data_IF_663736836779
#
_entry.id   IF_663736836779
#
_cell.length_a   1.000
_cell.length_b   1.000
_cell.length_c   1.000
_cell.angle_alpha   90.00
_cell.angle_beta   90.00
_cell.angle_gamma   90.00
#
_symmetry.space_group_name_H-M   'P 1'
#
loop_
_entity.id
_entity.type
_entity.pdbx_description
1 polymer ?
#
# COMPACT_ATOMS: atom_id res chain seq x y z
N UNK A 1 -8.13 15.91 8.90
CA UNK A 1 -9.19 16.05 8.30
C UNK A 1 -8.46 14.74 6.92
N UNK A 2 -8.95 13.89 6.89
CA UNK A 2 -8.75 12.34 5.93
C UNK A 2 -9.65 12.55 4.61
N UNK A 3 -10.20 13.84 4.47
CA UNK A 3 -10.71 13.52 2.80
C UNK A 3 -9.94 14.74 2.04
N UNK A 4 -8.82 15.18 3.24
CA UNK A 4 -8.17 16.22 2.19
C UNK A 4 -6.79 15.88 2.59
N UNK A 5 -6.60 14.55 3.54
CA UNK A 5 -5.06 14.25 3.99
C UNK A 5 -5.37 13.14 4.18
N UNK A 6 -5.79 11.62 2.87
CA UNK A 6 -6.12 10.50 2.93
C UNK A 6 -5.26 9.46 3.91
N UNK A 7 -5.54 8.51 4.82
CA UNK A 7 -5.31 7.63 5.39
C UNK A 7 -4.67 6.27 4.63
N UNK A 8 -4.00 5.72 4.22
CA UNK A 8 -3.13 4.76 3.22
C UNK A 8 -2.76 3.71 4.42
N UNK A 9 -2.75 2.53 3.98
CA UNK A 9 -1.84 0.94 4.65
C UNK A 9 -0.49 1.14 3.90
N UNK A 10 0.51 1.14 4.66
CA UNK A 10 1.42 0.93 4.27
C UNK A 10 2.25 -0.24 4.47
N UNK A 11 1.90 -1.07 2.81
CA UNK A 11 2.47 -2.47 3.29
C UNK A 11 3.64 -2.92 3.13
N UNK A 12 4.57 -2.24 3.12
CA UNK A 12 6.00 -2.07 3.58
C UNK A 12 6.21 -3.40 4.72
N UNK A 13 7.31 -4.37 3.84
CA UNK A 13 7.77 -5.42 5.46
C UNK A 13 6.68 -6.66 5.13
N UNK A 14 5.30 -6.25 4.34
CA UNK A 14 4.28 -7.36 3.76
C UNK A 14 5.03 -8.18 2.31
N UNK A 15 4.16 -9.19 1.60
CA UNK A 15 4.45 -9.70 0.86
C UNK A 15 3.62 -9.85 0.01
N UNK A 16 2.39 -10.78 -0.19
CA UNK A 16 1.29 -10.76 -0.97
C UNK A 16 -0.05 -11.25 -0.12
N UNK A 17 -1.19 -10.49 -0.26
CA UNK A 17 -2.18 -11.04 1.08
C UNK A 17 -3.40 -10.17 0.56
N UNK A 18 -4.30 -10.23 1.66
CA UNK A 18 -5.45 -9.23 1.87
C UNK A 18 -5.72 -8.62 3.14
N UNK A 19 -6.33 -7.44 3.01
CA UNK A 19 -6.08 -6.57 3.96
C UNK A 19 -7.79 -5.90 4.30
N UNK A 20 -8.43 -6.18 5.80
CA UNK A 20 -9.71 -5.67 5.75
C UNK A 20 -9.25 -4.30 7.10
N UNK A 21 -10.49 -3.11 6.83
CA UNK A 21 -10.52 -2.25 7.53
C UNK A 21 -11.60 -2.53 8.29
N UNK A 22 -12.50 -2.45 9.54
CA UNK A 22 -13.51 -3.09 10.48
C UNK A 22 -14.46 -3.42 9.76
N UNK A 23 -13.96 -5.27 8.72
CA UNK A 23 -14.56 -5.76 8.14
C UNK A 23 -14.93 -5.54 6.83
N UNK A 24 -14.16 -4.28 6.02
CA UNK A 24 -14.33 -4.21 4.66
C UNK A 24 -13.21 -4.29 4.21
N UNK A 25 -13.15 -5.54 2.64
CA UNK A 25 -12.16 -5.41 2.20
C UNK A 25 -11.23 -4.59 1.31
N UNK A 26 -9.69 -4.22 1.73
CA UNK A 26 -9.54 -3.46 1.20
C UNK A 26 -8.78 -3.77 -0.58
N UNK A 27 -8.82 -5.67 -0.51
CA UNK A 27 -8.36 -6.02 -1.50
C UNK A 27 -6.93 -6.64 -1.18
N UNK A 28 -6.48 -7.41 -2.48
CA UNK A 28 -5.35 -7.63 -2.29
C UNK A 28 -4.26 -6.30 -2.96
N UNK A 29 -3.19 -6.80 -1.44
CA UNK A 29 -2.60 -6.26 -1.47
C UNK A 29 -1.05 -7.42 -2.16
N UNK A 30 -0.08 -6.47 -2.88
CA UNK A 30 1.47 -7.43 -3.69
C UNK A 30 1.84 -5.98 -4.01
N UNK A 31 3.36 -6.69 -2.76
CA UNK A 31 4.40 -5.80 -3.00
C UNK A 31 6.00 -6.67 -4.22
N UNK A 32 5.30 -6.75 -5.15
CA UNK A 32 5.61 -7.29 -6.80
C UNK A 32 6.91 -5.96 -6.89
N UNK A 33 8.01 -6.51 -7.17
CA UNK A 33 8.83 -5.23 -7.59
C UNK A 33 8.85 -5.35 -9.01
N UNK A 34 8.56 -4.16 -9.49
CA UNK A 34 8.50 -3.45 -11.13
C UNK A 34 10.01 -4.47 -11.69
N UNK A 35 9.62 -4.98 -12.12
CA UNK A 35 11.33 -5.43 -13.29
C UNK A 35 10.76 -5.41 -14.83
N UNK A 36 11.58 -4.30 -15.16
CA UNK A 36 12.02 -3.72 -16.30
C UNK A 36 13.55 -4.03 -16.74
N UNK A 37 13.45 -5.26 -18.13
CA UNK A 37 14.09 -5.49 -18.99
C UNK A 37 14.65 -4.24 -19.80
N UNK A 38 15.86 -4.26 -19.88
CA UNK A 38 16.35 -3.26 -20.97
C UNK A 38 15.99 -2.80 -22.19
N UNK A 39 15.24 -3.96 -22.94
CA UNK A 39 14.63 -4.20 -24.02
C UNK A 39 13.59 -4.64 -24.63
N UNK A 40 12.30 -3.48 -23.44
CA UNK A 40 10.83 -3.65 -23.58
C UNK A 40 10.94 -1.96 -23.73
N UNK A 41 9.60 -2.25 -25.10
CA UNK A 41 9.47 -0.22 -25.46
C UNK A 41 8.61 0.40 -24.13
N UNK A 42 7.97 -0.47 -22.98
CA UNK A 42 7.62 -0.18 -21.80
C UNK A 42 7.85 0.67 -21.01
N UNK A 43 9.42 0.03 -20.99
CA UNK A 43 10.34 0.60 -19.81
C UNK A 43 11.04 2.01 -20.46
N UNK A 44 10.71 2.21 -21.81
CA UNK A 44 11.43 3.24 -21.85
C UNK A 44 10.17 4.50 -21.73
N UNK A 45 9.03 4.49 -21.75
CA UNK A 45 7.89 5.31 -21.39
C UNK A 45 8.06 5.75 -19.87
N UNK A 46 8.12 4.55 -19.32
CA UNK A 46 8.27 4.71 -17.47
C UNK A 46 9.49 5.10 -16.94
N UNK A 47 10.39 5.92 -18.24
CA UNK A 47 11.96 6.00 -17.58
C UNK A 47 12.12 6.90 -16.16
N UNK A 48 11.12 7.42 -15.51
CA UNK A 48 11.51 8.42 -14.47
C UNK A 48 10.28 8.41 -13.42
N UNK A 49 9.84 7.00 -13.15
CA UNK A 49 8.95 6.88 -11.97
C UNK A 49 9.15 5.51 -11.46
N UNK A 50 9.72 4.86 -10.58
CA UNK A 50 9.75 3.61 -9.67
C UNK A 50 10.25 2.16 -10.47
N UNK A 51 10.80 2.52 -10.54
CA UNK A 51 11.82 1.06 -11.21
C UNK A 51 12.63 0.34 -10.00
N UNK A 52 12.53 -1.20 -10.25
CA UNK A 52 12.99 -2.22 -8.64
C UNK A 52 12.30 -1.57 -7.43
N UNK A 53 10.86 -0.78 -7.80
CA UNK A 53 10.13 -0.89 -6.15
C UNK A 53 8.91 -1.49 -6.53
N UNK A 54 8.47 -1.39 -5.26
CA UNK A 54 6.65 -2.40 -5.50
C UNK A 54 5.91 -1.53 -6.14
N UNK A 55 5.30 -1.80 -7.27
CA UNK A 55 4.62 -1.51 -7.83
C UNK A 55 3.01 -1.06 -7.31
N UNK A 56 2.96 -1.50 -6.15
CA UNK A 56 2.28 -0.85 -5.27
C UNK A 56 2.37 -1.09 -3.84
N UNK A 57 2.44 -0.06 -3.21
CA UNK A 57 3.34 -0.10 -1.73
C UNK A 57 2.36 0.60 -0.73
N UNK A 58 1.04 1.57 -1.43
CA UNK A 58 0.40 2.29 -0.26
C UNK A 58 -0.82 1.93 -0.81
N UNK A 59 -1.62 1.64 0.14
CA UNK A 59 -3.54 1.48 -0.31
C UNK A 59 -4.09 2.23 0.31
N UNK A 60 -4.83 2.78 -0.58
CA UNK A 60 -5.93 3.94 -0.07
C UNK A 60 -6.96 3.07 1.17
N UNK A 61 -7.02 3.51 2.04
CA UNK A 61 -8.71 3.24 3.17
C UNK A 61 -9.49 4.77 3.31
N UNK A 62 -11.22 4.14 2.33
CA UNK A 62 -11.99 5.36 2.52
C UNK A 62 -12.16 5.75 3.95
N UNK A 63 -12.05 7.33 4.11
CA UNK A 63 -12.44 7.74 5.06
C UNK A 63 -13.64 7.38 5.60
N UNK A 64 -15.19 6.98 5.30
CA UNK A 64 -15.82 6.51 5.80
C UNK A 64 -15.75 5.09 6.36
N UNK A 65 -14.79 4.24 6.40
CA UNK A 65 -14.27 2.90 6.68
C UNK A 65 -14.08 3.07 8.18
N UNK A 66 -13.38 4.36 8.79
CA UNK A 66 -12.88 4.86 9.82
C UNK A 66 -13.76 5.13 10.67
N UNK A 67 -13.37 4.79 12.20
CA UNK A 67 -14.08 5.07 13.11
C UNK A 67 -12.94 6.21 13.88
N UNK A 68 -13.24 6.94 15.01
CA UNK A 68 -12.59 7.78 15.69
C UNK A 68 -11.97 7.03 16.51
N UNK A 69 -12.20 6.16 17.02
CA UNK A 69 -10.89 5.05 17.82
C UNK A 69 -11.09 3.94 17.92
N UNK A 70 -10.29 2.49 18.23
CA UNK A 70 -10.72 1.25 18.38
C UNK A 70 -10.95 0.79 17.00
N UNK A 71 -10.06 1.00 15.92
CA UNK A 71 -10.27 0.76 14.39
C UNK A 71 -9.75 -1.17 14.37
N UNK A 72 -10.29 -2.00 13.57
CA UNK A 72 -9.67 -2.88 13.57
C UNK A 72 -9.08 -3.06 12.07
N UNK A 73 -8.00 -3.43 12.25
CA UNK A 73 -6.90 -4.02 10.71
C UNK A 73 -6.96 -5.67 11.02
N UNK A 74 -7.35 -6.10 9.80
CA UNK A 74 -6.86 -8.05 10.24
C UNK A 74 -6.15 -8.21 8.17
N UNK A 75 -5.17 -8.61 8.54
CA UNK A 75 -3.97 -8.81 7.38
C UNK A 75 -3.65 -10.43 7.48
N UNK A 76 -3.99 -10.83 6.21
CA UNK A 76 -3.82 -12.45 5.92
C UNK A 76 -2.87 -12.40 4.68
N UNK A 77 -1.17 -12.68 5.25
CA UNK A 77 -0.27 -12.39 4.39
C UNK A 77 -0.05 -14.19 4.03
N UNK A 78 0.27 -14.20 2.70
CA UNK A 78 -0.17 -15.43 2.41
C UNK A 78 1.66 -16.16 2.04
N UNK A 79 1.96 -15.12 2.45
CA UNK A 79 3.56 -16.20 2.59
C UNK A 79 4.75 -15.86 3.85
N UNK A 80 3.72 -15.11 4.81
CA UNK A 80 4.11 -15.42 6.19
C UNK A 80 5.11 -13.62 5.79
N UNK A 81 4.14 -13.06 7.21
CA UNK A 81 4.87 -11.69 7.34
C UNK A 81 5.97 -11.71 7.98
N UNK A 82 7.27 -11.46 7.95
CA UNK A 82 8.31 -11.69 9.11
C UNK A 82 8.18 -11.00 10.34
N UNK A 83 8.42 -11.52 11.36
CA UNK A 83 7.93 -11.49 12.84
C UNK A 83 8.51 -10.06 13.70
N UNK A 84 9.61 -9.39 12.21
CA UNK A 84 9.45 -7.84 12.71
C UNK A 84 8.91 -6.88 12.27
N UNK A 85 7.70 -7.18 11.08
CA UNK A 85 6.76 -6.36 10.00
C UNK A 85 5.84 -5.60 11.40
N UNK A 86 5.83 -4.20 11.74
CA UNK A 86 5.18 -3.30 11.74
C UNK A 86 3.94 -3.30 10.93
N UNK A 87 2.78 -3.49 11.00
CA UNK A 87 1.70 -2.81 10.54
C UNK A 87 1.62 -1.44 10.20
N UNK A 88 1.85 -0.52 9.02
CA UNK A 88 2.36 0.52 9.20
C UNK A 88 0.83 1.94 8.25
N UNK A 89 0.42 2.36 8.73
CA UNK A 89 -0.47 3.31 8.63
C UNK A 89 0.20 4.61 8.52
N UNK A 90 0.08 5.40 7.05
CA UNK A 90 0.69 6.59 7.11
C UNK A 90 -0.58 7.69 6.34
N UNK A 91 -0.50 8.82 6.24
CA UNK A 91 -0.82 9.84 6.11
C UNK A 91 -0.68 10.52 4.46
N UNK A 92 -1.50 10.67 3.44
CA UNK A 92 -0.78 11.74 2.49
C UNK A 92 -1.58 12.77 3.03
N UNK A 93 0.13 13.81 2.47
CA UNK A 93 -0.27 15.28 2.75
C UNK A 93 0.66 15.81 1.79
N UNK A 94 0.14 16.70 1.18
CA UNK A 94 -0.01 17.99 -0.36
C UNK A 94 0.69 18.79 0.20
N UNK A 95 2.11 18.90 0.23
CA UNK A 95 2.46 20.73 0.43
C UNK A 95 2.61 20.97 -1.02
N UNK A 96 2.52 22.61 -1.42
CA UNK A 96 2.27 23.21 -2.17
C UNK A 96 4.01 23.83 -2.53
N UNK A 97 4.52 23.05 -3.26
CA UNK A 97 6.02 23.94 -3.24
C UNK A 97 6.18 25.52 -3.63
#
# INVERSE_FOLDING_TARGET
DTNANPILLDAQGLKRGHAFINGNDLRLYWLIQSICQNNSPCCHQHAETNFLKPTQRYYHIPSNWLKSKNNLITIFDAFGAPSSVSVGLVQRILTNS
#
